data_IF_291573560336
#
_entry.id   IF_291573560336
#
_cell.length_a   1.000
_cell.length_b   1.000
_cell.length_c   1.000
_cell.angle_alpha   90.00
_cell.angle_beta   90.00
_cell.angle_gamma   90.00
#
_symmetry.space_group_name_H-M   'P 1'
#
loop_
_entity.id
_entity.type
_entity.pdbx_description
1 polymer ?
#
# COMPACT_ATOMS: atom_id res chain seq x y z
N UNK A 1 -3.69 -10.10 -27.87
CA UNK A 1 -2.94 -9.66 -27.18
C UNK A 1 -1.88 -10.50 -26.79
N UNK A 2 -0.79 -10.50 -26.74
CA UNK A 2 0.55 -12.08 -26.29
C UNK A 2 0.83 -11.96 -25.06
N UNK A 3 0.88 -12.72 -23.81
CA UNK A 3 1.16 -12.61 -22.82
C UNK A 3 2.10 -12.10 -22.38
N UNK A 4 3.44 -11.63 -23.54
CA UNK A 4 4.30 -11.11 -23.14
C UNK A 4 4.00 -9.47 -23.23
N UNK A 5 2.77 -9.20 -23.66
CA UNK A 5 1.99 -7.58 -23.43
C UNK A 5 1.64 -7.62 -22.41
N UNK A 6 1.44 -8.10 -21.38
CA UNK A 6 0.93 -8.47 -20.02
C UNK A 6 2.19 -8.03 -19.02
N UNK A 7 3.05 -8.98 -19.42
CA UNK A 7 4.71 -8.65 -18.57
C UNK A 7 5.36 -7.59 -18.17
N UNK A 8 4.93 -7.09 -19.57
CA UNK A 8 5.85 -5.45 -19.15
C UNK A 8 5.18 -4.51 -18.22
N UNK A 9 3.53 -4.73 -17.67
CA UNK A 9 2.91 -4.16 -16.66
C UNK A 9 3.04 -4.18 -15.09
N UNK A 10 3.34 -5.64 -15.05
CA UNK A 10 3.70 -5.67 -13.47
C UNK A 10 5.52 -6.23 -13.55
N UNK A 11 6.21 -5.44 -12.90
CA UNK A 11 7.52 -5.76 -13.23
C UNK A 11 7.61 -6.09 -11.62
N UNK A 12 7.60 -7.58 -11.57
CA UNK A 12 7.84 -8.42 -10.55
C UNK A 12 8.66 -8.13 -10.28
N UNK A 13 9.47 -7.16 -9.18
CA UNK A 13 10.68 -7.35 -8.36
C UNK A 13 10.85 -8.58 -8.40
N UNK A 14 12.18 -9.20 -8.45
CA UNK A 14 12.88 -10.38 -8.27
C UNK A 14 12.81 -10.85 -6.91
N UNK A 15 12.20 -10.79 -6.45
CA UNK A 15 12.04 -11.33 -4.81
C UNK A 15 10.77 -10.45 -4.20
N UNK A 16 9.56 -11.36 -3.52
CA UNK A 16 8.43 -10.66 -2.70
C UNK A 16 9.15 -9.71 -1.92
N UNK A 17 8.59 -8.29 -2.34
CA UNK A 17 8.84 -7.25 -1.64
C UNK A 17 8.01 -7.05 -0.24
N UNK A 18 7.86 -7.29 0.67
CA UNK A 18 6.97 -7.29 1.63
C UNK A 18 7.20 -5.13 2.53
N UNK A 19 8.09 -4.22 2.11
CA UNK A 19 8.00 -3.12 2.38
C UNK A 19 8.58 -2.91 1.02
N UNK A 20 7.94 -1.38 0.72
CA UNK A 20 8.66 -0.51 0.07
C UNK A 20 8.59 0.96 0.34
N UNK A 21 9.74 1.73 -0.21
CA UNK A 21 9.74 3.36 0.37
C UNK A 21 8.13 4.06 0.35
N UNK A 22 8.14 5.28 0.66
CA UNK A 22 6.74 5.62 0.91
C UNK A 22 7.03 6.74 0.05
N UNK A 23 7.44 6.70 -1.05
CA UNK A 23 7.58 7.73 -2.21
C UNK A 23 7.65 6.27 -3.57
N UNK A 24 7.88 5.07 -3.04
CA UNK A 24 7.09 4.52 -4.25
C UNK A 24 5.89 3.56 -4.17
N UNK A 25 5.78 3.67 -2.73
CA UNK A 25 3.97 3.51 -2.53
C UNK A 25 2.79 4.65 -3.16
N UNK A 26 3.71 5.92 -3.06
CA UNK A 26 3.06 7.30 -3.37
C UNK A 26 2.59 6.97 -4.87
N UNK A 27 3.62 6.59 -5.40
CA UNK A 27 3.56 6.80 -7.08
C UNK A 27 2.65 5.13 -7.37
N UNK A 28 2.84 3.69 -6.72
CA UNK A 28 1.81 2.64 -6.87
C UNK A 28 0.21 3.15 -6.23
N UNK A 29 0.19 3.98 -5.68
CA UNK A 29 -1.39 4.39 -5.46
C UNK A 29 -1.99 5.66 -6.39
N UNK A 30 -1.19 6.41 -7.07
CA UNK A 30 -1.35 7.91 -7.87
C UNK A 30 -1.37 8.77 -7.49
N UNK A 31 -0.61 9.09 -5.83
CA UNK A 31 -0.97 10.48 -4.65
C UNK A 31 0.70 11.26 -4.62
N UNK A 32 0.47 12.02 -4.49
CA UNK A 32 1.98 13.06 -4.29
C UNK A 32 2.51 12.18 -3.00
N UNK A 33 3.84 12.54 -3.28
CA UNK A 33 4.56 12.21 -2.06
C UNK A 33 4.23 12.77 -1.11
N UNK A 34 4.31 14.19 -0.56
CA UNK A 34 3.93 15.15 0.18
C UNK A 34 2.46 14.47 0.81
N UNK A 35 1.71 13.91 0.33
CA UNK A 35 -0.02 13.58 0.72
C UNK A 35 0.42 12.24 1.60
N UNK A 36 0.86 11.39 0.92
CA UNK A 36 1.64 10.06 1.75
C UNK A 36 2.21 10.36 3.23
N UNK A 37 3.27 11.13 2.88
CA UNK A 37 3.99 11.68 4.28
C UNK A 37 3.15 12.40 4.99
N UNK A 38 2.03 13.11 4.91
CA UNK A 38 0.59 13.74 5.83
C UNK A 38 0.16 12.26 6.47
N UNK A 39 -0.03 11.31 5.51
CA UNK A 39 -0.73 10.13 5.87
C UNK A 39 0.02 9.31 7.10
N UNK A 40 1.41 9.24 6.90
CA UNK A 40 2.34 8.57 7.89
C UNK A 40 2.26 9.51 9.05
N UNK A 41 2.60 10.55 9.19
CA UNK A 41 2.27 11.90 10.30
C UNK A 41 1.22 11.35 10.71
N UNK A 42 0.03 11.12 10.19
CA UNK A 42 -1.01 10.98 10.71
C UNK A 42 -1.32 9.58 11.02
N UNK A 43 -0.44 8.76 11.47
CA UNK A 43 -0.06 7.54 11.75
C UNK A 43 -1.30 6.49 10.73
N UNK A 44 -1.22 7.12 9.43
CA UNK A 44 -2.63 6.28 8.69
C UNK A 44 -2.40 4.54 8.46
N UNK A 45 -0.81 4.96 8.15
CA UNK A 45 -0.10 4.27 7.32
C UNK A 45 0.42 3.10 8.03
N UNK A 46 1.20 1.68 8.06
CA UNK A 46 1.69 1.07 8.49
C UNK A 46 3.09 1.08 7.97
N UNK A 47 3.99 1.79 8.31
CA UNK A 47 4.98 2.13 8.52
C UNK A 47 6.57 1.60 9.00
N UNK A 48 7.60 0.98 8.96
CA UNK A 48 8.50 0.67 9.57
C UNK A 48 9.72 1.59 9.20
N UNK A 49 10.18 2.21 10.43
CA UNK A 49 11.99 3.20 10.47
C UNK A 49 12.36 2.34 10.40
N UNK A 50 13.33 2.85 9.11
CA UNK A 50 14.84 2.53 8.70
C UNK A 50 15.69 3.51 9.36
N UNK A 51 16.11 3.20 10.36
CA UNK A 51 16.78 4.23 11.27
C UNK A 51 18.47 3.23 11.72
N UNK A 52 19.31 4.08 11.14
CA UNK A 52 20.55 3.54 11.52
C UNK A 52 20.75 2.13 13.55
N UNK A 53 21.02 1.56 14.06
CA UNK A 53 20.93 1.18 15.04
C UNK A 53 21.51 2.13 16.31
N UNK A 54 21.65 2.59 17.26
CA UNK A 54 22.05 3.36 18.47
C UNK A 54 21.91 4.46 18.05
N UNK A 55 21.18 5.38 16.82
CA UNK A 55 21.19 6.23 16.16
C UNK A 55 19.53 7.06 16.76
N UNK A 56 19.57 8.36 17.61
CA UNK A 56 18.02 9.10 17.47
C UNK A 56 17.48 8.91 16.46
N UNK A 57 15.91 8.75 16.71
CA UNK A 57 15.10 8.97 15.63
C UNK A 57 15.06 10.10 15.37
N UNK A 58 15.24 10.55 13.94
CA UNK A 58 14.78 11.84 13.70
C UNK A 58 13.68 11.94 12.58
N UNK A 59 13.09 12.68 12.61
CA UNK A 59 12.18 13.40 11.00
C UNK A 59 12.85 12.78 9.82
N UNK A 60 14.25 12.55 9.55
CA UNK A 60 14.71 12.28 8.58
C UNK A 60 15.27 10.95 8.43
N UNK A 61 14.12 9.92 9.20
CA UNK A 61 14.50 8.69 9.21
C UNK A 61 13.55 8.04 8.05
N UNK A 62 13.98 7.04 6.86
CA UNK A 62 13.29 6.65 5.95
C UNK A 62 12.07 5.88 6.45
N UNK A 63 10.86 6.55 6.25
CA UNK A 63 9.75 5.50 5.91
C UNK A 63 9.63 4.66 4.78
N UNK A 64 9.35 3.41 6.13
CA UNK A 64 8.81 1.92 4.29
C UNK A 64 7.45 1.64 4.99
N UNK A 65 7.09 1.77 3.84
CA UNK A 65 5.49 0.85 3.80
C UNK A 65 5.63 -0.33 3.66
N UNK A 66 4.98 -1.24 5.20
CA UNK A 66 4.70 -2.67 4.99
C UNK A 66 3.30 -3.08 4.31
N UNK A 67 3.63 -3.48 3.07
CA UNK A 67 2.37 -3.88 2.14
C UNK A 67 1.53 -5.33 2.95
N UNK A 68 2.23 -6.29 3.63
CA UNK A 68 1.34 -7.32 4.03
C UNK A 68 0.18 -6.36 4.88
N UNK A 69 0.48 -6.04 5.92
CA UNK A 69 -0.23 -5.23 7.29
C UNK A 69 -1.03 -4.07 6.05
N UNK A 70 -0.68 -3.32 5.41
CA UNK A 70 -1.58 -2.75 4.96
C UNK A 70 -3.00 -3.73 3.60
N UNK A 71 -2.38 -4.21 3.36
CA UNK A 71 -3.44 -5.07 2.64
C UNK A 71 -4.36 -6.08 2.79
N UNK A 72 -3.91 -6.64 4.39
CA UNK A 72 -4.59 -7.11 5.79
C UNK A 72 -5.77 -5.97 6.10
N UNK A 73 -5.41 -5.08 6.55
CA UNK A 73 -6.30 -4.28 6.92
C UNK A 73 -7.11 -3.32 5.92
N UNK A 74 -6.50 -3.55 4.60
CA UNK A 74 -7.48 -3.17 3.54
C UNK A 74 -8.56 -4.36 3.64
N UNK A 75 -8.52 -5.28 3.14
CA UNK A 75 -9.07 -6.93 3.37
C UNK A 75 -10.28 -6.92 4.47
N UNK A 76 -9.56 -6.28 5.63
CA UNK A 76 -10.63 -6.41 6.70
C UNK A 76 -11.60 -5.41 6.71
N UNK A 77 -10.76 -4.10 6.88
CA UNK A 77 -11.91 -3.20 6.03
C UNK A 77 -12.80 -2.96 5.26
N UNK A 78 -12.98 -3.87 3.87
CA UNK A 78 -13.69 -4.36 3.25
C UNK A 78 -14.89 -5.27 3.74
N UNK A 79 -14.62 -6.12 3.98
CA UNK A 79 -15.46 -7.45 4.80
C UNK A 79 -15.91 -6.91 6.39
N UNK A 80 -15.39 -6.48 6.81
CA UNK A 80 -16.02 -5.43 7.99
C UNK A 80 -17.54 -4.68 7.91
N UNK A 81 -17.89 -4.32 6.63
CA UNK A 81 -19.21 -3.64 6.08
C UNK A 81 -20.07 -4.66 5.84
N UNK A 82 -21.26 -3.89 6.11
CA UNK A 82 -22.85 -4.62 5.75
C UNK A 82 -22.81 -5.80 4.50
N UNK A 83 -23.04 -6.50 4.35
CA UNK A 83 -23.27 -7.80 3.62
C UNK A 83 -24.00 -6.20 2.00
N UNK A 84 -24.80 -5.69 2.62
CA UNK A 84 -25.77 -5.19 1.78
C UNK A 84 -24.82 -4.37 0.70
N UNK A 85 -24.14 -3.40 1.49
CA UNK A 85 -23.10 -2.27 1.14
C UNK A 85 -22.01 -2.93 0.37
N UNK A 86 -21.45 -3.92 1.09
CA UNK A 86 -20.78 -4.40 0.28
C UNK A 86 -20.39 -5.46 -1.15
N UNK A 87 -21.87 -5.94 -1.04
CA UNK A 87 -21.85 -6.50 -2.11
C UNK A 87 -23.04 -5.96 -3.01
N UNK A 88 -23.81 -4.73 -2.88
CA UNK A 88 -24.36 -4.26 -3.57
C UNK A 88 -23.85 -3.77 -5.37
N UNK A 89 -22.71 -3.78 -5.29
CA UNK A 89 -22.31 -3.47 -7.00
C UNK A 89 -22.18 -4.57 -7.50
N UNK A 90 -22.59 -6.07 -6.90
CA UNK A 90 -22.93 -6.66 -8.03
C UNK A 90 -23.93 -6.95 -8.66
N UNK A 91 -25.38 -6.45 -8.62
CA UNK A 91 -26.49 -5.96 -8.83
C UNK A 91 -26.28 -5.44 -10.31
N UNK A 92 -25.17 -4.43 -10.12
CA UNK A 92 -24.97 -3.16 -11.68
C UNK A 92 -24.20 -4.64 -12.59
N UNK A 93 -23.61 -5.72 -11.99
CA UNK A 93 -22.81 -7.02 -13.08
C UNK A 93 -23.94 -7.55 -13.10
N UNK A 94 -25.31 -7.75 -12.75
CA UNK A 94 -26.15 -8.98 -13.49
C UNK A 94 -25.42 -10.75 -12.35
N UNK A 95 -25.27 -10.10 -11.13
CA UNK A 95 -24.31 -11.61 -10.69
C UNK A 95 -25.39 -11.08 -8.77
#
# INVERSE_FOLDING_TARGET
MSESELGGFIQVAPYPLEAVPYQLFAKMIGRKESTVRTMIDAAKLPTIDFVKPGSVKTRASENWVYLPAFNEGMRKAFFEQPKERRDAWLLWLGL
#
